data_IF_538481783395
#
_entry.id   IF_538481783395
#
_cell.length_a   1.000
_cell.length_b   1.000
_cell.length_c   1.000
_cell.angle_alpha   90.00
_cell.angle_beta   90.00
_cell.angle_gamma   90.00
#
_symmetry.space_group_name_H-M   'P 1'
#
loop_
_entity.id
_entity.type
_entity.pdbx_description
1 polymer ?
#
# COMPACT_ATOMS: atom_id res chain seq x y z
N UNK A 1 18.71 -6.33 1.42
CA UNK A 1 17.62 -6.92 0.94
C UNK A 1 18.03 -6.44 -0.52
N UNK A 2 17.77 -6.78 -1.77
CA UNK A 2 17.87 -6.86 -2.97
C UNK A 2 17.20 -5.27 -3.19
N UNK A 3 17.94 -3.99 -3.46
CA UNK A 3 17.34 -2.89 -3.92
C UNK A 3 15.95 -3.02 -4.91
N UNK A 4 16.52 -3.81 -5.89
CA UNK A 4 15.02 -4.35 -7.07
C UNK A 4 14.11 -5.49 -6.81
N UNK A 5 14.69 -5.91 -5.57
CA UNK A 5 13.43 -7.04 -5.24
C UNK A 5 12.22 -6.01 -4.36
N UNK A 6 12.95 -4.96 -3.41
CA UNK A 6 12.49 -3.74 -2.91
C UNK A 6 11.55 -3.20 -3.49
N UNK A 7 12.13 -2.44 -4.48
CA UNK A 7 11.19 -1.67 -5.57
C UNK A 7 10.24 -2.47 -6.14
N UNK A 8 10.56 -3.84 -6.89
CA UNK A 8 9.13 -4.26 -7.11
C UNK A 8 7.97 -4.92 -6.22
N UNK A 9 8.31 -4.89 -4.80
CA UNK A 9 7.51 -5.44 -3.63
C UNK A 9 6.66 -3.92 -3.75
N UNK A 10 7.56 -2.60 -3.83
CA UNK A 10 6.01 -1.14 -3.35
C UNK A 10 5.71 -1.29 -4.48
N UNK A 11 5.71 -1.18 -6.07
CA UNK A 11 4.95 -1.29 -6.97
C UNK A 11 3.81 -2.03 -6.49
N UNK A 12 3.85 -3.67 -6.31
CA UNK A 12 2.66 -4.26 -5.60
C UNK A 12 2.05 -3.95 -4.78
N UNK A 13 2.43 -3.11 -3.37
CA UNK A 13 1.67 -2.37 -2.93
C UNK A 13 1.08 -1.06 -3.38
N UNK A 14 1.77 -0.11 -4.32
CA UNK A 14 1.09 0.94 -4.62
C UNK A 14 0.14 0.25 -5.80
N UNK A 15 0.03 -0.44 -6.35
CA UNK A 15 -1.50 -1.45 -7.24
C UNK A 15 -2.01 -1.40 -6.49
N UNK A 16 -2.03 -2.64 -5.38
CA UNK A 16 -3.13 -2.31 -4.37
C UNK A 16 -4.01 -1.83 -3.51
N UNK A 17 -2.86 -0.47 -3.20
CA UNK A 17 -3.86 0.82 -2.94
C UNK A 17 -4.62 1.52 -3.84
N UNK A 18 -4.31 1.36 -5.25
CA UNK A 18 -4.55 1.73 -6.35
C UNK A 18 -6.10 0.84 -6.76
N UNK A 19 -6.43 -0.42 -6.58
CA UNK A 19 -7.08 -1.18 -6.67
C UNK A 19 -8.37 -0.81 -5.53
N UNK A 20 -8.04 -0.61 -4.18
CA UNK A 20 -8.54 0.03 -3.20
C UNK A 20 -9.58 1.18 -2.96
N UNK A 21 -9.00 1.98 -3.77
CA UNK A 21 -9.05 3.33 -3.70
C UNK A 21 -10.14 3.76 -5.26
N UNK A 22 -10.04 2.62 -6.02
CA UNK A 22 -11.00 2.19 -7.36
C UNK A 22 -12.33 1.76 -6.87
N UNK A 23 -12.45 0.83 -5.94
CA UNK A 23 -13.80 0.19 -5.33
C UNK A 23 -13.68 1.29 -4.53
N UNK A 24 -13.62 1.96 -3.33
CA UNK A 24 -13.89 2.93 -2.59
C UNK A 24 -14.85 3.71 -3.67
N UNK A 25 -14.33 4.64 -4.91
CA UNK A 25 -14.60 5.26 -5.79
C UNK A 25 -15.94 4.92 -6.83
N UNK A 26 -16.11 3.13 -6.72
CA UNK A 26 -17.03 2.53 -7.65
C UNK A 26 -18.32 2.58 -6.45
N UNK A 27 -18.22 2.19 -5.03
CA UNK A 27 -19.38 1.87 -4.55
C UNK A 27 -19.46 2.82 -3.26
N UNK A 28 -18.80 4.03 -3.08
CA UNK A 28 -19.01 5.33 -2.22
C UNK A 28 -20.32 5.96 -2.08
N UNK A 29 -20.74 6.06 -3.24
CA UNK A 29 -21.83 6.44 -3.61
C UNK A 29 -22.97 5.61 -3.26
N UNK A 30 -23.33 3.97 -2.88
CA UNK A 30 -24.27 3.25 -2.84
C UNK A 30 -23.87 2.50 -1.83
N UNK A 31 -22.76 2.11 -1.17
CA UNK A 31 -22.50 1.53 0.32
C UNK A 31 -21.54 2.19 0.80
N UNK A 32 -21.61 3.23 2.14
CA UNK A 32 -21.02 3.82 2.93
C UNK A 32 -20.05 2.57 3.58
N UNK A 33 -20.64 1.63 4.03
CA UNK A 33 -19.87 0.49 4.67
C UNK A 33 -18.59 -0.30 3.96
N UNK A 34 -19.05 -0.37 2.38
CA UNK A 34 -17.91 -1.09 1.86
C UNK A 34 -17.20 -0.05 1.12
N UNK A 35 -17.16 1.19 1.34
CA UNK A 35 -16.36 2.77 0.97
C UNK A 35 -15.26 3.11 2.16
N UNK A 36 -15.84 2.36 3.54
CA UNK A 36 -15.11 2.60 4.29
C UNK A 36 -14.12 1.34 4.58
N UNK A 37 -14.78 0.06 4.55
CA UNK A 37 -13.52 -0.62 4.13
C UNK A 37 -12.22 -1.06 3.17
N UNK A 38 -12.68 -0.57 1.93
CA UNK A 38 -11.65 -0.11 0.39
C UNK A 38 -10.75 1.14 1.41
N UNK A 39 -11.37 2.42 1.79
CA UNK A 39 -10.38 3.11 2.59
C UNK A 39 -9.74 2.72 3.68
N UNK A 40 -10.40 2.18 4.42
CA UNK A 40 -9.21 1.21 5.35
C UNK A 40 -8.47 0.21 4.85
N UNK A 41 -8.49 -0.74 3.36
CA UNK A 41 -7.87 -1.44 3.20
C UNK A 41 -6.34 -0.79 2.23
N UNK A 42 -7.24 0.05 1.79
CA UNK A 42 -5.66 1.37 1.13
C UNK A 42 -5.03 1.38 2.42
N UNK A 43 -5.27 2.13 3.52
CA UNK A 43 -4.52 2.69 4.51
C UNK A 43 -3.22 1.36 4.94
N UNK A 44 -3.99 0.37 4.67
CA UNK A 44 -3.41 -0.92 5.68
C UNK A 44 -2.18 -1.08 4.91
N UNK A 45 -2.51 -0.84 3.54
CA UNK A 45 -1.08 -0.81 2.27
C UNK A 45 -0.30 -0.18 2.23
N UNK A 46 -0.71 0.99 2.57
CA UNK A 46 0.26 2.01 2.56
C UNK A 46 0.62 2.13 4.28
N UNK A 47 0.45 1.66 4.94
CA UNK A 47 1.37 1.45 6.30
C UNK A 47 2.53 0.16 6.08
N UNK A 48 2.41 -1.16 5.35
CA UNK A 48 2.98 -1.96 4.65
C UNK A 48 4.08 -1.43 3.95
N UNK A 49 3.63 -0.15 3.21
CA UNK A 49 4.80 0.40 2.32
C UNK A 49 5.86 1.11 3.27
N UNK A 50 5.51 1.88 4.21
CA UNK A 50 6.46 2.32 5.53
C UNK A 50 6.82 1.99 6.06
N UNK A 51 6.69 0.34 6.08
CA UNK A 51 7.38 -0.31 7.26
C UNK A 51 8.64 -1.04 5.53
N UNK A 52 7.81 -1.36 4.63
CA UNK A 52 8.98 -1.71 3.47
C UNK A 52 10.34 -0.69 3.50
N UNK A 53 9.60 0.87 3.59
CA UNK A 53 10.36 1.96 3.19
C UNK A 53 11.89 2.14 4.32
N UNK A 54 11.35 1.96 5.78
CA UNK A 54 11.61 1.57 6.82
C UNK A 54 12.77 0.80 6.91
N UNK A 55 12.45 -0.44 6.34
CA UNK A 55 13.37 -1.35 5.87
C UNK A 55 14.51 -1.43 5.58
N UNK A 56 14.50 -0.64 4.17
CA UNK A 56 14.94 -0.03 2.98
C UNK A 56 16.43 0.40 3.70
N UNK A 57 16.05 1.14 4.69
CA UNK A 57 16.75 2.88 4.74
C UNK A 57 17.91 1.96 6.31
N UNK A 58 17.03 1.13 6.87
CA UNK A 58 18.37 0.82 8.00
C UNK A 58 19.10 -0.19 7.12
N UNK A 59 18.73 -1.19 6.61
CA UNK A 59 19.77 -2.22 5.62
C UNK A 59 20.79 -0.88 4.56
N UNK A 60 20.03 0.23 4.28
CA UNK A 60 21.31 0.87 3.65
C UNK A 60 22.79 1.48 4.47
N UNK A 61 22.45 1.86 5.78
CA UNK A 61 22.99 2.53 6.86
C UNK A 61 24.66 1.84 7.15
N UNK A 62 24.09 0.36 7.07
CA UNK A 62 25.41 -0.63 7.28
C UNK A 62 26.39 -1.04 6.90
N UNK A 63 26.19 0.15 5.52
CA UNK A 63 27.61 0.00 4.05
C UNK A 63 28.41 0.83 4.62
#
# INVERSE_FOLDING_TARGET
MDLKAAEAEMEVILDAVGYELTEARRFGLKDPDRLRRAVKRARDHLDDADVLAGAILVTGDDG
#
